data_IF_390453706458
#
_entry.id   IF_390453706458
#
_cell.length_a   1.000
_cell.length_b   1.000
_cell.length_c   1.000
_cell.angle_alpha   90.00
_cell.angle_beta   90.00
_cell.angle_gamma   90.00
#
_symmetry.space_group_name_H-M   'P 1'
#
loop_
_entity.id
_entity.type
_entity.pdbx_description
1 polymer ?
#
# COMPACT_ATOMS: atom_id res chain seq x y z
N UNK A 1 7.20 10.04 23.84
CA UNK A 1 8.02 9.04 23.61
C UNK A 1 9.03 9.49 22.36
N UNK A 2 10.49 8.65 22.19
CA UNK A 2 11.17 8.74 21.19
C UNK A 2 10.52 8.19 20.13
N UNK A 3 10.81 9.02 18.90
CA UNK A 3 10.19 8.14 17.87
C UNK A 3 11.23 6.73 17.62
N UNK A 4 10.94 5.44 16.29
CA UNK A 4 11.55 4.70 16.48
C UNK A 4 12.67 5.36 14.64
N UNK A 5 13.72 4.96 15.17
CA UNK A 5 14.38 5.18 13.95
C UNK A 5 14.18 4.08 12.74
N UNK A 6 14.41 4.26 11.32
CA UNK A 6 14.90 2.99 10.55
C UNK A 6 16.57 2.97 10.37
N UNK A 7 16.54 2.09 9.94
CA UNK A 7 18.11 0.84 9.72
C UNK A 7 18.72 2.13 8.54
N UNK A 8 18.08 2.99 8.21
CA UNK A 8 18.54 3.59 6.88
C UNK A 8 18.65 5.10 7.71
N UNK A 9 18.16 5.31 8.48
CA UNK A 9 18.27 7.24 8.85
C UNK A 9 19.76 7.94 8.81
N UNK A 10 20.92 6.94 9.14
CA UNK A 10 21.84 8.04 8.75
C UNK A 10 22.40 8.03 7.06
N UNK A 11 21.50 6.98 6.32
CA UNK A 11 21.67 7.06 4.54
C UNK A 11 20.93 8.39 4.34
N UNK A 12 19.73 8.36 5.05
CA UNK A 12 18.66 9.83 4.94
C UNK A 12 19.08 10.72 4.79
N UNK A 13 19.62 11.38 6.43
CA UNK A 13 20.53 12.32 6.50
C UNK A 13 21.23 12.49 6.00
N UNK A 14 22.55 11.97 5.42
CA UNK A 14 23.52 12.04 4.64
C UNK A 14 22.88 12.09 2.81
N UNK A 15 21.81 12.30 2.43
CA UNK A 15 21.15 12.49 1.02
C UNK A 15 19.92 14.12 1.74
N UNK A 16 20.29 14.50 2.81
CA UNK A 16 19.32 16.14 2.92
C UNK A 16 18.20 15.72 3.10
N UNK A 17 17.44 14.23 4.13
CA UNK A 17 16.02 13.68 3.54
C UNK A 17 15.05 14.97 4.59
N UNK A 18 14.13 15.16 4.39
CA UNK A 18 13.27 16.18 5.18
C UNK A 18 12.39 14.53 6.15
N UNK A 19 12.72 14.46 7.22
CA UNK A 19 12.14 13.69 7.97
C UNK A 19 11.03 14.38 8.60
N UNK A 20 10.28 13.71 8.97
CA UNK A 20 8.30 13.38 9.87
C UNK A 20 8.31 12.00 10.83
N UNK A 21 7.51 12.63 11.88
CA UNK A 21 6.90 11.80 12.14
C UNK A 21 5.62 11.02 11.39
N UNK A 22 6.14 9.49 11.27
CA UNK A 22 5.11 8.59 10.66
C UNK A 22 4.65 7.42 11.26
N UNK A 23 3.71 7.39 12.16
CA UNK A 23 2.92 5.83 12.52
C UNK A 23 4.01 5.73 13.37
N UNK A 24 4.63 6.90 14.55
CA UNK A 24 5.94 6.26 15.45
C UNK A 24 7.15 6.39 14.86
N UNK A 25 7.16 6.62 13.74
CA UNK A 25 8.68 6.19 12.99
C UNK A 25 9.34 7.48 12.27
N UNK A 26 10.52 8.26 13.30
CA UNK A 26 10.74 8.97 11.88
C UNK A 26 11.43 8.58 10.57
N UNK A 27 10.60 9.23 9.67
CA UNK A 27 10.41 8.77 7.96
C UNK A 27 10.95 9.67 6.98
N UNK A 28 11.71 9.33 5.70
CA UNK A 28 12.25 10.36 4.96
C UNK A 28 10.56 11.19 4.28
N UNK A 29 10.05 12.26 4.84
CA UNK A 29 8.91 12.96 3.76
C UNK A 29 9.23 13.04 2.16
N UNK A 30 10.63 13.41 2.13
CA UNK A 30 10.78 14.04 0.55
C UNK A 30 12.51 14.05 0.92
N UNK A 31 13.49 14.20 -0.34
CA UNK A 31 14.40 14.35 -0.67
C UNK A 31 14.57 15.88 -0.68
N UNK A 32 16.16 16.77 -1.53
CA UNK A 32 15.83 18.24 -2.07
C UNK A 32 15.06 18.21 -3.17
N UNK A 33 15.62 17.28 -4.09
CA UNK A 33 14.55 17.00 -5.19
C UNK A 33 13.17 17.75 -5.03
N UNK A 34 12.29 16.87 -4.12
CA UNK A 34 11.04 16.90 -3.52
C UNK A 34 10.48 16.09 -4.27
N UNK A 35 8.99 16.12 -3.56
CA UNK A 35 7.99 15.04 -3.69
C UNK A 35 7.87 15.18 -5.26
N UNK A 36 7.50 15.98 -5.95
CA UNK A 36 7.08 16.12 -7.08
C UNK A 36 7.93 15.27 -8.19
N UNK A 37 9.15 15.75 -7.88
CA UNK A 37 10.33 15.34 -8.65
C UNK A 37 10.86 13.80 -8.59
N UNK A 38 10.47 13.25 -7.43
CA UNK A 38 10.56 11.87 -6.90
C UNK A 38 9.49 10.82 -7.07
N UNK A 39 8.26 11.66 -7.42
CA UNK A 39 7.02 11.34 -8.31
C UNK A 39 7.52 10.90 -9.77
N UNK A 40 7.94 11.93 -10.34
CA UNK A 40 8.07 11.72 -11.67
C UNK A 40 8.91 10.76 -11.85
N UNK A 41 10.05 10.72 -11.09
CA UNK A 41 11.14 9.92 -11.29
C UNK A 41 10.92 8.11 -11.70
N UNK A 42 9.86 7.78 -10.64
CA UNK A 42 8.88 7.09 -9.88
C UNK A 42 8.33 6.33 -11.09
N UNK A 43 7.85 7.22 -11.97
CA UNK A 43 6.83 7.17 -13.02
C UNK A 43 7.49 7.17 -14.25
N UNK A 44 8.57 7.23 -14.59
CA UNK A 44 9.34 7.68 -15.55
C UNK A 44 10.69 6.76 -15.52
N UNK A 45 10.97 6.52 -14.51
CA UNK A 45 12.38 5.64 -14.56
C UNK A 45 12.07 4.39 -13.21
N UNK A 46 12.70 4.48 -12.42
CA UNK A 46 12.79 4.03 -10.99
C UNK A 46 13.19 4.99 -9.80
N UNK A 47 11.93 4.88 -8.45
CA UNK A 47 12.25 5.30 -7.77
C UNK A 47 12.74 4.21 -6.50
N UNK A 48 13.26 4.50 -5.28
CA UNK A 48 13.94 3.74 -4.09
C UNK A 48 13.26 4.06 -2.95
N UNK A 49 12.65 3.20 -2.10
CA UNK A 49 11.92 3.84 -0.60
C UNK A 49 12.16 3.13 0.44
N UNK A 50 12.25 3.25 1.54
CA UNK A 50 12.79 2.91 2.65
C UNK A 50 11.33 2.94 3.01
N UNK A 51 10.64 1.89 3.36
CA UNK A 51 9.27 0.91 4.06
C UNK A 51 9.68 -0.09 5.28
N UNK A 52 10.68 0.37 5.82
CA UNK A 52 10.94 -0.66 6.90
C UNK A 52 9.92 -0.44 8.24
N UNK A 53 9.58 0.58 8.52
CA UNK A 53 8.52 1.41 9.37
C UNK A 53 6.91 0.13 9.32
N UNK A 54 6.77 -0.38 8.12
CA UNK A 54 5.75 -1.67 8.08
C UNK A 54 6.07 -2.43 8.76
N UNK A 55 5.30 -3.10 9.75
CA UNK A 55 5.78 -3.92 10.74
C UNK A 55 6.36 -5.43 9.63
N UNK A 56 6.70 -6.42 10.62
CA UNK A 56 6.71 -8.10 10.53
C UNK A 56 6.40 -8.72 11.20
N UNK A 57 5.49 -9.39 10.82
CA UNK A 57 5.47 -10.76 12.13
C UNK A 57 5.46 -11.76 11.27
N UNK A 58 6.49 -12.45 12.04
CA UNK A 58 6.69 -14.40 11.21
C UNK A 58 5.50 -15.03 11.81
N UNK A 59 5.05 -15.53 11.12
CA UNK A 59 4.46 -16.79 11.74
C UNK A 59 5.00 -18.03 10.83
N UNK A 60 5.84 -19.01 11.90
CA UNK A 60 5.90 -20.07 11.78
C UNK A 60 6.12 -20.97 12.22
N UNK A 61 6.00 -22.61 12.01
CA UNK A 61 5.48 -23.97 12.33
C UNK A 61 4.11 -24.71 12.09
N UNK A 62 4.33 -25.77 12.55
CA UNK A 62 2.92 -26.55 12.81
C UNK A 62 1.49 -25.03 13.15
N UNK A 63 0.63 -25.37 12.02
CA UNK A 63 -0.49 -24.51 12.68
C UNK A 63 -1.23 -23.36 11.66
N UNK A 64 0.54 -22.67 11.34
CA UNK A 64 0.52 -21.24 11.06
C UNK A 64 -0.49 -21.46 9.62
N UNK A 65 -0.30 -21.70 8.67
CA UNK A 65 -1.46 -22.03 7.72
C UNK A 65 -2.72 -21.82 8.06
N UNK A 66 -3.35 -22.30 9.45
CA UNK A 66 -4.93 -22.54 9.63
C UNK A 66 -4.91 -21.67 10.65
N UNK A 67 -3.92 -20.65 11.19
CA UNK A 67 -4.45 -19.84 12.25
C UNK A 67 -4.35 -18.45 10.86
N UNK A 68 -3.85 -18.43 9.96
CA UNK A 68 -3.75 -17.09 8.86
C UNK A 68 -4.85 -17.25 8.35
N UNK A 69 -5.12 -18.64 7.71
CA UNK A 69 -6.32 -18.76 6.86
C UNK A 69 -7.86 -18.28 7.65
N UNK A 70 -7.69 -18.84 8.80
CA UNK A 70 -8.96 -18.70 9.98
C UNK A 70 -9.44 -16.93 10.35
N UNK A 71 -8.11 -16.30 10.30
CA UNK A 71 -8.13 -14.83 10.43
C UNK A 71 -8.11 -14.00 9.83
N UNK A 72 -7.87 -13.97 8.31
CA UNK A 72 -7.68 -13.03 7.56
C UNK A 72 -8.58 -13.32 6.18
N UNK A 73 -8.98 -12.48 5.25
CA UNK A 73 -10.30 -12.33 5.15
C UNK A 73 -10.20 -13.16 3.58
N UNK A 74 -8.86 -12.89 2.72
CA UNK A 74 -8.85 -13.49 1.34
C UNK A 74 -8.41 -15.06 1.78
N UNK A 75 -8.63 -16.01 0.98
CA UNK A 75 -8.39 -17.55 0.59
C UNK A 75 -6.76 -17.81 0.75
N UNK A 76 -5.80 -18.12 1.33
CA UNK A 76 -4.46 -18.49 1.02
C UNK A 76 -4.80 -19.64 0.24
N UNK A 77 -5.21 -20.48 -0.08
CA UNK A 77 -5.84 -21.60 -0.66
C UNK A 77 -5.62 -21.46 -2.45
N UNK A 78 -5.71 -19.91 -2.51
CA UNK A 78 -5.43 -19.61 -3.98
C UNK A 78 -4.22 -19.59 -4.28
N UNK A 79 -3.17 -19.20 -3.26
CA UNK A 79 -1.48 -18.91 -3.44
C UNK A 79 -0.41 -20.09 -3.21
N UNK A 80 0.58 -20.56 -3.30
CA UNK A 80 1.13 -21.75 -2.80
C UNK A 80 2.84 -20.94 -2.02
N UNK A 81 3.36 -21.60 -1.89
CA UNK A 81 4.51 -21.03 -0.70
C UNK A 81 5.55 -20.34 -2.51
N UNK A 82 6.26 -18.97 -2.05
CA UNK A 82 6.85 -18.39 -2.86
C UNK A 82 5.78 -17.35 -3.68
N UNK A 83 4.66 -17.46 -3.18
CA UNK A 83 3.87 -16.55 -3.56
C UNK A 83 3.67 -15.23 -2.16
N UNK A 84 3.36 -13.94 -2.53
CA UNK A 84 2.82 -13.09 -1.82
C UNK A 84 0.51 -12.54 -2.41
N UNK A 85 0.21 -12.33 -0.73
CA UNK A 85 -0.89 -12.36 -1.16
C UNK A 85 -1.37 -10.53 -0.45
N UNK A 86 -2.34 -10.20 -1.24
CA UNK A 86 -3.33 -8.80 -0.27
C UNK A 86 -4.11 -9.48 0.28
N UNK A 87 -4.61 -9.21 1.86
CA UNK A 87 -5.48 -9.55 2.56
C UNK A 87 -6.28 -8.56 3.48
N UNK A 88 -7.32 -8.97 4.02
CA UNK A 88 -7.51 -8.15 5.36
C UNK A 88 -7.70 -8.62 6.81
N UNK A 89 -7.09 -8.04 7.96
CA UNK A 89 -7.75 -8.20 8.78
C UNK A 89 -8.91 -7.50 9.48
N UNK A 90 -10.37 -8.50 9.52
CA UNK A 90 -11.13 -7.58 10.00
C UNK A 90 -11.76 -7.84 11.57
N UNK A 91 -12.55 -7.21 12.02
CA UNK A 91 -13.28 -6.95 13.03
C UNK A 91 -14.53 -7.88 12.98
N UNK A 92 -15.32 -8.20 13.98
CA UNK A 92 -16.82 -8.67 13.98
C UNK A 92 -17.99 -7.93 12.92
N UNK A 93 -17.70 -7.11 12.94
CA UNK A 93 -19.08 -5.82 12.30
C UNK A 93 -18.18 -6.00 10.82
N UNK A 94 -17.32 -6.39 10.31
CA UNK A 94 -16.63 -6.72 9.01
C UNK A 94 -15.58 -5.30 8.69
N UNK A 95 -15.66 -4.53 9.84
CA UNK A 95 -14.20 -3.42 8.99
C UNK A 95 -13.14 -4.06 8.92
N UNK A 96 -12.47 -3.33 8.73
CA UNK A 96 -10.79 -3.15 8.67
C UNK A 96 -10.17 -2.87 9.47
N UNK A 97 -9.81 -3.91 10.41
CA UNK A 97 -8.33 -3.67 11.49
C UNK A 97 -7.27 -3.17 11.04
N UNK A 98 -7.06 -3.95 9.69
CA UNK A 98 -5.49 -3.68 9.14
C UNK A 98 -5.52 -4.11 7.50
N UNK A 99 -4.76 -3.75 6.95
CA UNK A 99 -5.29 -4.28 5.79
C UNK A 99 -3.06 -4.39 5.40
N UNK A 100 -3.16 -5.59 4.99
CA UNK A 100 -1.89 -6.62 4.77
C UNK A 100 -1.69 -7.37 3.51
N UNK A 101 0.25 -7.19 3.53
CA UNK A 101 0.75 -8.04 2.29
C UNK A 101 1.17 -9.38 3.66
N UNK A 102 0.85 -10.57 2.96
CA UNK A 102 1.43 -11.69 3.52
C UNK A 102 2.67 -11.96 2.28
N UNK A 103 3.67 -12.39 2.69
CA UNK A 103 4.67 -13.25 1.96
C UNK A 103 4.85 -14.61 2.39
N UNK A 104 4.16 -15.58 1.88
CA UNK A 104 4.40 -16.83 1.89
C UNK A 104 5.79 -17.54 1.76
N UNK A 105 6.63 -17.29 2.72
CA UNK A 105 7.88 -18.01 2.25
C UNK A 105 8.48 -19.72 2.10
N UNK A 106 7.92 -20.49 2.66
CA UNK A 106 8.07 -21.47 2.55
C UNK A 106 6.50 -22.53 3.33
N UNK A 107 6.76 -23.75 3.28
CA UNK A 107 5.90 -24.37 3.22
C UNK A 107 4.82 -23.97 4.82
N UNK A 108 5.63 -23.95 6.06
CA UNK A 108 5.32 -23.38 7.58
C UNK A 108 5.65 -22.54 7.90
N UNK A 109 6.61 -20.90 6.56
CA UNK A 109 6.96 -19.97 7.66
C UNK A 109 6.09 -18.43 6.27
N UNK A 110 5.54 -17.59 6.94
CA UNK A 110 4.93 -16.39 6.26
C UNK A 110 5.62 -15.45 6.97
N UNK A 111 5.89 -14.10 6.36
CA UNK A 111 6.23 -13.03 6.60
C UNK A 111 4.74 -12.07 6.78
N UNK A 112 4.20 -11.74 7.76
CA UNK A 112 3.04 -10.86 7.42
C UNK A 112 3.69 -9.17 7.41
N UNK A 113 2.99 -8.27 6.49
CA UNK A 113 3.80 -7.25 6.67
C UNK A 113 1.83 -6.25 6.95
N UNK A 114 1.72 -6.02 8.25
CA UNK A 114 0.92 -4.98 8.74
C UNK A 114 1.54 -3.46 8.74
N UNK A 115 0.46 -2.69 8.61
CA UNK A 115 0.54 -0.79 8.76
C UNK A 115 1.20 -0.67 10.01
N UNK A 116 2.55 0.05 10.06
CA UNK A 116 3.31 0.35 11.00
C UNK A 116 2.55 0.48 12.33
N UNK A 117 1.17 1.19 12.73
CA UNK A 117 0.59 1.50 14.06
C UNK A 117 -0.04 0.13 14.28
N UNK A 118 -0.27 -0.87 13.72
CA UNK A 118 -1.24 -2.04 13.68
C UNK A 118 -0.66 -3.19 14.14
N UNK A 119 1.09 -3.24 14.09
CA UNK A 119 1.92 -4.22 14.05
C UNK A 119 1.61 -5.42 15.52
N UNK A 120 0.99 -4.36 16.67
CA UNK A 120 0.87 -5.08 18.09
C UNK A 120 -0.67 -5.74 17.40
N UNK A 121 -1.33 -5.20 17.28
CA UNK A 121 -3.02 -5.58 16.99
C UNK A 121 -2.88 -6.89 16.36
N UNK A 122 -1.58 -6.95 14.67
CA UNK A 122 -1.53 -8.07 14.24
C UNK A 122 -1.18 -8.96 14.90
N UNK A 123 -0.45 -8.96 15.82
CA UNK A 123 0.44 -10.30 16.72
C UNK A 123 -0.67 -10.52 17.48
N UNK A 124 -1.45 -9.69 17.98
CA UNK A 124 -2.25 -9.87 19.39
C UNK A 124 -4.12 -11.45 18.61
N UNK A 125 -4.31 -11.41 17.43
CA UNK A 125 -4.69 -11.91 16.55
C UNK A 125 -4.18 -13.17 15.74
N UNK A 126 -3.23 -12.90 15.41
CA UNK A 126 -2.43 -14.21 14.55
C UNK A 126 -1.44 -15.17 14.94
N UNK A 127 -1.00 -14.32 16.78
CA UNK A 127 0.34 -14.97 16.77
C UNK A 127 1.45 -14.25 16.06
N UNK A 128 2.80 -15.32 16.21
CA UNK A 128 3.69 -15.18 16.15
C UNK A 128 4.43 -14.47 16.54
N UNK A 129 6.22 -13.52 15.72
CA UNK A 129 6.97 -12.84 16.13
C UNK A 129 7.25 -11.72 15.48
N UNK A 130 7.20 -10.65 16.41
CA UNK A 130 7.17 -9.54 15.33
C UNK A 130 8.88 -9.51 15.80
N UNK A 131 9.37 -9.69 14.08
CA UNK A 131 10.88 -9.03 13.42
C UNK A 131 11.16 -7.72 12.75
N UNK A 132 10.05 -7.04 13.29
CA UNK A 132 9.87 -5.34 12.61
C UNK A 132 11.22 -5.04 12.33
N UNK A 133 12.02 -5.07 13.69
CA UNK A 133 13.58 -4.37 13.84
C UNK A 133 14.73 -5.00 13.71
N UNK A 134 14.59 -6.14 13.31
CA UNK A 134 15.54 -7.24 12.78
C UNK A 134 16.20 -7.15 11.18
N UNK A 135 15.28 -6.80 10.17
CA UNK A 135 15.41 -6.03 8.81
C UNK A 135 14.95 -4.59 8.39
N UNK A 136 15.34 -4.80 7.27
CA UNK A 136 14.76 -3.28 6.55
C UNK A 136 14.36 -3.71 5.49
N UNK A 137 13.15 -3.24 5.01
CA UNK A 137 12.80 -3.09 3.41
C UNK A 137 12.85 -1.87 2.75
N UNK A 138 12.98 -2.15 1.30
CA UNK A 138 13.63 -1.48 0.63
C UNK A 138 12.98 -2.52 -0.45
N UNK A 139 11.59 -0.14 -0.78
CA UNK A 139 10.84 -0.96 -2.49
C UNK A 139 11.56 0.21 -3.30
N UNK A 140 12.00 -1.09 -4.66
CA UNK A 140 12.37 -0.54 -5.78
C UNK A 140 11.02 -0.32 -6.76
N UNK A 141 10.66 0.60 -7.44
CA UNK A 141 9.30 0.77 -7.96
C UNK A 141 9.90 1.61 -9.52
N UNK A 142 9.14 1.64 -10.02
CA UNK A 142 8.94 2.30 -11.46
C UNK A 142 9.11 1.00 -13.11
N UNK A 143 9.32 2.07 -14.18
CA UNK A 143 9.33 1.24 -15.67
C UNK A 143 10.35 0.72 -15.61
N UNK A 144 11.32 0.76 -15.18
CA UNK A 144 12.99 0.54 -14.81
C UNK A 144 13.45 0.10 -13.79
N UNK A 145 12.69 -0.57 -13.07
CA UNK A 145 13.00 -1.25 -11.31
C UNK A 145 13.69 -2.14 -11.94
N UNK A 146 13.06 -3.04 -12.39
CA UNK A 146 13.63 -4.52 -12.62
C UNK A 146 15.34 -4.35 -13.24
N UNK A 147 15.11 -3.24 -14.36
CA UNK A 147 16.31 -3.31 -14.69
C UNK A 147 17.20 -2.73 -13.75
N UNK A 148 17.13 -1.79 -12.92
CA UNK A 148 17.88 -1.50 -11.70
C UNK A 148 18.48 -2.30 -10.49
N UNK A 149 17.50 -3.30 -10.45
CA UNK A 149 17.56 -4.17 -9.53
C UNK A 149 18.49 -5.19 -10.21
N UNK A 150 18.38 -5.73 -11.44
CA UNK A 150 19.29 -7.08 -11.84
C UNK A 150 20.76 -6.21 -12.01
N UNK A 151 21.46 -4.97 -11.70
CA UNK A 151 21.98 -4.66 -11.61
C UNK A 151 23.41 -4.61 -10.21
N UNK A 152 22.48 -5.13 -9.23
CA UNK A 152 22.47 -5.44 -8.05
C UNK A 152 22.02 -7.00 -7.46
N UNK A 153 21.33 -7.36 -8.32
CA UNK A 153 20.74 -8.62 -7.72
C UNK A 153 19.99 -9.56 -9.41
N UNK A 154 20.42 -10.60 -9.72
CA UNK A 154 19.81 -10.76 -10.95
C UNK A 154 18.40 -11.68 -10.50
N UNK A 155 18.98 -12.43 -9.26
CA UNK A 155 18.07 -13.38 -8.44
C UNK A 155 16.51 -12.09 -8.50
N UNK A 156 16.83 -10.84 -7.54
CA UNK A 156 15.94 -10.57 -7.17
C UNK A 156 14.92 -9.70 -8.40
N UNK A 157 15.81 -9.58 -9.10
CA UNK A 157 15.06 -8.83 -10.45
C UNK A 157 14.29 -9.22 -10.74
N UNK A 158 14.48 -11.41 -11.01
CA UNK A 158 13.59 -12.17 -11.37
C UNK A 158 12.17 -12.57 -11.03
N UNK A 159 11.79 -12.53 -10.24
CA UNK A 159 10.80 -12.57 -8.85
C UNK A 159 9.74 -12.00 -9.67
N UNK A 160 8.44 -12.48 -9.95
CA UNK A 160 7.77 -12.76 -10.70
C UNK A 160 6.37 -11.48 -9.72
N UNK A 161 5.71 -11.06 -10.49
CA UNK A 161 4.52 -10.31 -9.82
C UNK A 161 3.62 -11.22 -8.38
N UNK A 162 3.29 -10.38 -7.35
CA UNK A 162 3.32 -10.93 -6.31
C UNK A 162 4.25 -12.68 -5.87
N UNK A 163 5.22 -12.87 -6.71
CA UNK A 163 6.03 -13.59 -6.15
C UNK A 163 6.96 -13.61 -4.93
N UNK A 164 7.78 -14.56 -4.44
CA UNK A 164 7.98 -14.24 -2.84
C UNK A 164 9.68 -14.90 -3.43
N UNK A 165 10.70 -14.62 -3.16
CA UNK A 165 11.95 -15.35 -3.37
C UNK A 165 13.28 -15.00 -2.21
N UNK A 166 14.39 -16.13 -2.14
CA UNK A 166 15.16 -15.53 -1.52
C UNK A 166 16.36 -14.86 -2.51
N UNK A 167 17.37 -14.19 -1.81
CA UNK A 167 18.62 -14.07 -2.74
C UNK A 167 19.41 -13.76 -2.11
N UNK A 168 21.12 -13.02 -2.62
CA UNK A 168 21.79 -13.54 -1.65
C UNK A 168 22.33 -11.62 -1.78
N UNK A 169 23.07 -11.61 -1.00
CA UNK A 169 23.23 -9.68 -1.58
C UNK A 169 24.81 -9.96 -0.62
N UNK A 170 26.03 -10.06 -1.24
CA UNK A 170 27.25 -10.03 -0.39
C UNK A 170 27.42 -11.06 0.54
N UNK A 171 26.69 -12.00 0.11
CA UNK A 171 27.04 -13.50 1.28
C UNK A 171 25.90 -13.33 2.24
N UNK A 172 25.29 -12.43 2.45
CA UNK A 172 24.33 -12.14 3.31
C UNK A 172 22.67 -12.42 2.47
N UNK A 173 21.77 -13.84 3.36
CA UNK A 173 21.06 -14.62 2.58
C UNK A 173 19.21 -12.66 3.01
N UNK A 174 18.69 -13.19 1.85
CA UNK A 174 17.99 -11.54 1.85
C UNK A 174 16.54 -12.24 1.45
N UNK A 175 15.23 -11.96 1.84
CA UNK A 175 13.98 -11.89 0.71
C UNK A 175 13.68 -11.16 -0.21
N UNK A 176 12.84 -10.93 -1.24
CA UNK A 176 12.36 -10.07 -2.12
C UNK A 176 10.98 -10.59 -2.55
N UNK A 177 10.15 -9.65 -2.70
CA UNK A 177 8.47 -10.10 -3.03
C UNK A 177 8.77 -9.27 -4.16
N UNK A 178 7.72 -9.50 -5.13
CA UNK A 178 7.39 -8.50 -6.27
C UNK A 178 6.41 -8.00 -6.15
N UNK A 179 5.72 -7.15 -5.34
CA UNK A 179 5.32 -6.15 -4.62
C UNK A 179 5.87 -4.87 -4.43
N UNK A 180 4.49 -3.90 -3.95
CA UNK A 180 4.91 -2.35 -4.15
C UNK A 180 3.19 -1.85 -3.70
N UNK A 181 3.35 0.06 -3.28
CA UNK A 181 2.35 0.49 -3.51
C UNK A 181 2.35 1.86 -4.42
N UNK A 182 3.07 1.51 -5.69
CA UNK A 182 3.37 3.09 -6.63
C UNK A 182 1.95 2.90 -7.40
N UNK A 183 1.33 1.56 -7.97
CA UNK A 183 0.85 1.39 -9.11
C UNK A 183 2.01 1.28 -10.59
N UNK A 184 3.26 1.45 -10.14
CA UNK A 184 4.72 0.75 -10.91
C UNK A 184 5.08 -0.80 -10.74
N UNK A 185 5.45 -1.49 -11.64
CA UNK A 185 6.16 -2.35 -11.08
C UNK A 185 6.93 -2.11 -10.54
N UNK A 186 7.86 -3.05 -9.80
CA UNK A 186 8.90 -3.33 -8.52
C UNK A 186 9.25 -4.30 -8.06
N UNK A 187 10.21 -3.94 -6.86
CA UNK A 187 10.09 -5.23 -5.92
C UNK A 187 10.43 -4.24 -4.41
N UNK A 188 9.96 -5.33 -3.32
CA UNK A 188 10.32 -4.74 -2.22
C UNK A 188 11.31 -5.91 -1.79
N UNK A 189 12.72 -5.85 -1.06
CA UNK A 189 13.64 -6.21 -0.26
C UNK A 189 13.55 -6.00 1.16
N UNK A 190 13.58 -7.62 1.73
CA UNK A 190 13.68 -7.59 2.74
C UNK A 190 15.11 -8.10 3.32
N UNK A 191 15.88 -7.30 4.03
CA UNK A 191 17.30 -7.64 4.51
C UNK A 191 17.83 -7.22 5.77
N UNK A 192 18.36 -8.40 6.35
CA UNK A 192 19.03 -7.66 7.85
C UNK A 192 19.40 -6.78 7.66
N UNK A 193 19.36 -5.87 9.19
CA UNK A 193 19.69 -4.62 9.43
C UNK A 193 21.27 -3.91 9.07
N UNK A 194 22.08 -4.81 9.08
CA UNK A 194 23.42 -4.97 8.66
C UNK A 194 24.02 -4.52 7.36
N UNK A 195 23.31 -5.02 6.55
CA UNK A 195 23.06 -5.04 5.07
C UNK A 195 22.23 -4.01 4.85
N UNK A 196 21.61 -3.31 4.92
CA UNK A 196 20.70 -2.41 4.79
C UNK A 196 20.95 -0.98 4.04
N UNK A 197 22.15 -0.74 4.62
CA UNK A 197 22.79 0.74 3.71
C UNK A 197 23.54 0.45 2.96
N UNK A 198 24.26 -1.03 2.96
CA UNK A 198 24.84 -1.31 1.88
C UNK A 198 24.03 -1.88 0.64
N UNK A 199 22.86 -2.49 1.08
CA UNK A 199 21.92 -2.44 -0.47
C UNK A 199 21.08 -1.02 -0.87
N UNK A 200 20.64 -0.64 0.10
CA UNK A 200 20.58 0.94 0.01
C UNK A 200 21.23 1.82 -1.51
N UNK A 201 22.56 1.99 -1.40
CA UNK A 201 24.14 2.48 -1.81
C UNK A 201 23.25 2.18 -3.21
N UNK A 202 23.48 0.67 -2.99
CA UNK A 202 23.97 -0.33 -4.55
C UNK A 202 22.34 0.02 -5.22
N UNK A 203 21.40 -0.06 -4.69
CA UNK A 203 20.24 0.49 -5.69
C UNK A 203 20.54 2.26 -6.07
N UNK A 204 21.48 3.18 -5.45
CA UNK A 204 21.17 4.33 -5.63
C UNK A 204 22.44 4.52 -6.97
N UNK A 205 23.39 3.84 -6.32
CA UNK A 205 24.24 3.48 -7.79
C UNK A 205 24.00 2.50 -8.76
N UNK A 206 22.90 2.00 -8.68
CA UNK A 206 22.42 1.57 -10.03
C UNK A 206 21.97 2.66 -10.80
N UNK A 207 21.16 3.57 -10.29
CA UNK A 207 20.43 5.04 -10.85
C UNK A 207 18.90 5.09 -10.39
N UNK A 208 18.64 4.53 -9.38
CA UNK A 208 16.94 4.77 -8.39
C UNK A 208 17.42 6.13 -8.24
N UNK A 209 16.43 6.38 -7.87
CA UNK A 209 16.23 8.18 -7.34
C UNK A 209 15.33 7.90 -5.88
N UNK A 210 16.31 8.46 -4.92
CA UNK A 210 15.61 8.05 -3.66
C UNK A 210 14.22 9.08 -3.68
N UNK A 211 13.25 8.62 -3.24
CA UNK A 211 11.94 9.32 -2.72
C UNK A 211 11.45 8.59 -1.45
N UNK A 212 11.00 9.66 -0.65
CA UNK A 212 9.98 10.21 0.51
C UNK A 212 8.75 9.50 0.06
N UNK A 213 8.04 9.42 1.77
CA UNK A 213 6.56 9.13 1.95
C UNK A 213 5.53 10.41 1.37
N UNK A 214 6.03 11.62 0.78
CA UNK A 214 5.55 12.53 -0.04
C UNK A 214 4.67 11.86 -1.53
N UNK A 215 6.23 11.31 -2.37
CA UNK A 215 6.13 10.96 -3.48
C UNK A 215 4.73 9.23 -3.04
N UNK A 216 5.22 8.57 -2.15
CA UNK A 216 4.58 7.19 -1.82
C UNK A 216 2.75 7.66 -2.07
N UNK A 217 2.86 8.44 -1.37
CA UNK A 217 1.48 8.89 -1.14
C UNK A 217 0.95 9.46 -2.34
N UNK A 218 1.35 10.09 -2.74
CA UNK A 218 1.47 10.81 -4.53
C UNK A 218 0.79 9.83 -5.33
N UNK A 219 1.43 8.73 -5.59
CA UNK A 219 1.43 7.76 -6.17
C UNK A 219 0.67 6.63 -6.07
N UNK A 220 0.16 6.33 -5.03
CA UNK A 220 -0.59 4.99 -4.60
C UNK A 220 -1.78 5.47 -4.97
N UNK A 221 -2.25 7.24 -4.45
CA UNK A 221 -3.12 8.12 -4.94
C UNK A 221 -3.80 7.76 -6.07
N UNK A 222 -2.58 8.20 -7.05
CA UNK A 222 -2.77 7.99 -8.61
C UNK A 222 -3.46 6.57 -8.87
N UNK A 223 -2.63 5.17 -8.30
CA UNK A 223 -2.90 4.27 -8.57
C UNK A 223 -4.44 3.88 -8.31
N UNK A 224 -5.32 4.53 -7.74
CA UNK A 224 -5.95 4.49 -6.48
C UNK A 224 -6.66 3.05 -5.59
N UNK A 225 -4.98 3.06 -5.01
CA UNK A 225 -4.77 2.24 -3.72
C UNK A 225 -5.36 3.11 -2.35
N UNK A 226 -5.98 2.25 -1.63
CA UNK A 226 -6.93 2.73 -0.45
C UNK A 226 -5.38 2.78 0.51
N UNK A 227 -5.27 3.46 1.45
CA UNK A 227 -4.54 4.05 2.94
C UNK A 227 -5.10 3.49 3.68
N UNK A 228 -4.66 3.12 4.75
CA UNK A 228 -5.63 2.64 6.44
C UNK A 228 -5.19 3.70 7.19
N UNK A 229 -6.26 4.09 8.05
CA UNK A 229 -6.50 5.37 8.62
C UNK A 229 -7.30 6.19 7.55
N UNK A 230 -7.62 6.06 6.53
CA UNK A 230 -8.62 6.93 5.16
C UNK A 230 -9.66 6.25 4.68
N UNK A 231 -9.03 5.24 4.12
CA UNK A 231 -10.12 4.25 2.86
C UNK A 231 -10.44 3.46 3.49
N UNK A 232 -9.54 2.81 3.97
CA UNK A 232 -9.84 1.53 5.37
C UNK A 232 -9.50 1.84 6.81
N UNK A 233 -10.81 1.19 7.42
CA UNK A 233 -10.75 1.61 8.87
C UNK A 233 -11.42 0.36 10.06
N UNK A 234 -12.04 0.41 11.23
CA UNK A 234 -12.65 -0.48 11.54
C UNK A 234 -13.99 -0.59 11.66
N UNK A 235 -14.47 0.91 10.94
CA UNK A 235 -15.60 1.36 10.45
C UNK A 235 -15.98 0.94 8.92
N UNK A 236 -14.97 1.02 8.33
CA UNK A 236 -15.19 0.61 6.35
C UNK A 236 -15.26 -0.61 6.49
N UNK A 237 -16.17 -1.16 5.86
CA UNK A 237 -15.75 -2.70 5.37
C UNK A 237 -15.17 -2.78 3.94
N UNK A 238 -14.54 -4.28 3.42
CA UNK A 238 -13.87 -4.00 2.32
C UNK A 238 -14.79 -3.68 1.36
N UNK A 239 -16.21 -3.84 1.27
CA UNK A 239 -17.26 -3.89 0.20
C UNK A 239 -17.18 -2.09 -0.16
N UNK A 240 -17.26 -1.15 0.79
CA UNK A 240 -17.26 0.05 0.64
C UNK A 240 -16.18 0.46 -0.33
N UNK A 241 -14.83 -0.42 0.36
CA UNK A 241 -13.81 0.21 -0.02
C UNK A 241 -13.39 -0.52 -1.52
N UNK A 242 -14.52 -0.70 -2.16
CA UNK A 242 -14.45 -1.49 -3.99
C UNK A 242 -13.41 -2.88 -3.25
N UNK A 243 -13.04 -3.31 -2.58
CA UNK A 243 -12.13 -4.26 -2.52
C UNK A 243 -12.81 -5.98 -2.10
N UNK A 244 -13.94 -6.07 -2.53
CA UNK A 244 -14.72 -7.36 -2.33
C UNK A 244 -13.94 -8.68 -2.91
N UNK A 245 -13.37 -8.14 -3.90
CA UNK A 245 -12.31 -9.02 -4.46
C UNK A 245 -11.08 -10.32 -3.83
N UNK A 246 -10.97 -9.29 -2.12
CA UNK A 246 -10.07 -9.98 -1.36
C UNK A 246 -10.60 -10.12 -0.29
N UNK A 247 -11.91 -10.68 -0.37
CA UNK A 247 -12.63 -11.23 0.54
C UNK A 247 -13.26 -13.32 0.08
N UNK A 248 -12.44 -14.04 0.74
CA UNK A 248 -12.70 -15.39 0.43
C UNK A 248 -13.99 -15.87 0.24
N UNK A 249 -15.02 -15.82 -0.05
CA UNK A 249 -16.45 -16.23 -0.29
C UNK A 249 -16.50 -17.66 -0.22
N UNK A 250 -15.73 -18.14 -0.83
CA UNK A 250 -15.71 -19.86 -0.80
C UNK A 250 -15.06 -20.40 0.75
N UNK A 251 -14.80 -19.74 1.51
CA UNK A 251 -13.98 -20.06 2.58
C UNK A 251 -15.20 -20.57 3.36
N UNK A 252 -15.08 -21.35 4.76
CA UNK A 252 -16.27 -21.72 5.79
C UNK A 252 -16.50 -20.77 6.45
N UNK A 253 -15.22 -19.87 7.35
CA UNK A 253 -15.21 -18.89 8.43
C UNK A 253 -13.97 -18.47 8.32
N UNK A 254 -14.43 -16.80 8.56
CA UNK A 254 -13.37 -15.78 9.15
C UNK A 254 -13.32 -14.68 9.65
N UNK A 255 -13.02 -14.27 10.40
CA UNK A 255 -13.25 -12.98 11.49
C UNK A 255 -13.90 -11.71 10.40
N UNK A 256 -15.63 -11.58 10.88
CA UNK A 256 -16.43 -10.28 10.01
C UNK A 256 -16.88 -11.52 8.51
N UNK A 257 -16.84 -12.73 8.19
CA UNK A 257 -17.61 -12.99 7.34
C UNK A 257 -19.02 -12.70 7.43
N UNK A 258 -19.92 -13.32 8.64
CA UNK A 258 -21.30 -12.79 8.49
C UNK A 258 -22.18 -11.58 8.31
N UNK A 259 -20.98 -10.38 8.81
CA UNK A 259 -21.16 -9.21 8.60
C UNK A 259 -21.29 -8.73 6.98
N UNK A 260 -20.35 -9.26 6.56
CA UNK A 260 -20.01 -8.76 4.76
C UNK A 260 -21.48 -9.86 4.12
N UNK A 261 -21.69 -10.90 4.69
CA UNK A 261 -22.49 -11.84 3.64
C UNK A 261 -23.94 -10.99 4.16
N UNK A 262 -24.22 -10.72 5.35
CA UNK A 262 -25.58 -9.60 5.30
C UNK A 262 -25.20 -8.37 4.71
N UNK A 263 -24.46 -7.45 4.52
CA UNK A 263 -23.95 -6.88 3.41
C UNK A 263 -24.64 -7.02 2.02
N UNK A 264 -24.08 -7.90 1.74
CA UNK A 264 -23.94 -8.94 0.29
C UNK A 264 -25.56 -8.90 -0.35
N UNK A 265 -26.23 -10.15 0.83
CA UNK A 265 -27.60 -10.48 1.02
C UNK A 265 -28.18 -8.87 0.78
N UNK A 266 -28.03 -7.78 1.46
CA UNK A 266 -28.44 -6.51 1.46
C UNK A 266 -28.84 -5.72 -0.35
N UNK A 267 -28.21 -6.10 -0.85
CA UNK A 267 -27.86 -5.92 -2.72
C UNK A 267 -26.29 -4.67 -1.86
N UNK A 268 -25.73 -5.02 -1.50
CA UNK A 268 -23.86 -4.44 -1.51
C UNK A 268 -24.39 -2.78 -0.07
N UNK A 269 -23.06 -2.01 -0.24
CA UNK A 269 -22.90 -1.28 0.79
C UNK A 269 -23.89 0.37 0.76
N UNK A 270 -24.33 1.08 1.15
CA UNK A 270 -25.10 2.12 0.95
C UNK A 270 -24.04 3.67 0.36
N UNK A 271 -22.97 3.20 0.48
CA UNK A 271 -21.52 4.12 0.12
C UNK A 271 -20.77 3.47 -0.53
N UNK A 272 -20.01 3.78 -1.18
CA UNK A 272 -18.38 3.07 -2.09
C UNK A 272 -17.70 4.18 -2.20
N UNK A 273 -16.30 3.75 -2.35
CA UNK A 273 -15.35 4.28 -3.05
C UNK A 273 -15.30 4.99 -3.54
N UNK A 274 -15.23 6.02 -4.58
CA UNK A 274 -15.06 6.46 -5.36
C UNK A 274 -13.87 7.66 -6.15
N UNK A 275 -13.26 7.75 -6.93
CA UNK A 275 -12.57 8.52 -7.75
C UNK A 275 -13.08 9.62 -7.76
N UNK A 276 -12.72 10.44 -7.61
CA UNK A 276 -12.84 12.50 -7.92
C UNK A 276 -11.97 13.29 -8.83
N UNK A 277 -11.80 13.38 -9.99
CA UNK A 277 -11.10 14.40 -10.64
C UNK A 277 -11.26 15.26 -11.19
N UNK A 278 -10.11 16.13 -10.70
CA UNK A 278 -10.85 18.20 -10.64
C UNK A 278 -10.49 18.36 -11.96
N UNK A 279 -11.12 19.18 -12.48
CA UNK A 279 -9.95 20.18 -13.61
C UNK A 279 -8.73 20.97 -13.01
N UNK A 280 -8.86 21.23 -11.87
CA UNK A 280 -7.79 22.87 -11.24
C UNK A 280 -6.68 21.86 -10.72
N UNK A 281 -5.74 22.51 -10.48
CA UNK A 281 -4.50 22.16 -9.86
C UNK A 281 -4.30 22.27 -8.38
N UNK A 282 -5.29 22.90 -8.34
CA UNK A 282 -5.59 22.74 -6.69
C UNK A 282 -6.15 21.77 -6.05
N UNK A 283 -5.05 21.11 -4.91
CA UNK A 283 -6.10 19.60 -4.59
C UNK A 283 -6.63 19.38 -3.29
N UNK A 284 -7.75 18.55 -3.75
CA UNK A 284 -8.41 18.48 -2.47
C UNK A 284 -8.00 18.10 -0.97
N UNK A 285 -8.73 17.80 -0.23
CA UNK A 285 -7.87 17.35 1.01
C UNK A 285 -8.77 16.68 1.91
N UNK A 286 -8.08 15.74 3.04
CA UNK A 286 -9.27 14.96 3.10
C UNK A 286 -10.13 15.85 4.51
N UNK A 287 -11.18 15.46 4.42
CA UNK A 287 -12.19 16.16 5.04
C UNK A 287 -13.07 16.90 4.12
N UNK A 288 -12.57 17.51 3.03
CA UNK A 288 -13.44 18.35 2.32
C UNK A 288 -14.15 17.77 1.65
N UNK A 289 -16.18 18.55 1.78
CA UNK A 289 -17.30 18.08 1.50
C UNK A 289 -17.40 17.48 0.01
N UNK A 290 -17.92 16.33 -0.16
CA UNK A 290 -18.65 16.28 -1.65
C UNK A 290 -19.56 16.64 -1.76
N UNK A 291 -19.99 17.49 -2.73
CA UNK A 291 -21.42 17.83 -3.01
C UNK A 291 -21.95 17.66 -4.21
N UNK A 292 -23.39 17.25 -4.00
CA UNK A 292 -24.66 17.28 -5.30
C UNK A 292 -25.68 17.74 -5.47
N UNK A 293 -26.04 18.52 -5.90
CA UNK A 293 -27.39 19.95 -6.06
C UNK A 293 -27.31 20.51 -4.88
N UNK A 294 -25.78 20.85 -4.79
CA UNK A 294 -25.54 21.68 -2.86
C UNK A 294 -25.73 20.97 -2.03
N UNK A 295 -26.03 19.82 -1.67
CA UNK A 295 -26.18 18.96 -0.33
C UNK A 295 -24.85 18.21 -0.29
N UNK A 296 -24.16 17.98 0.74
CA UNK A 296 -23.46 17.08 1.38
C UNK A 296 -24.10 15.64 1.26
N UNK A 297 -22.92 15.26 0.30
CA UNK A 297 -23.02 13.40 0.11
C UNK A 297 -22.02 12.52 0.47
N UNK A 298 -20.82 12.85 0.53
CA UNK A 298 -19.58 12.32 0.33
C UNK A 298 -18.65 13.57 1.46
N UNK A 299 -17.47 12.51 1.71
CA UNK A 299 -16.48 13.52 1.92
C UNK A 299 -15.10 12.95 1.45
N UNK A 300 -13.79 13.58 0.89
CA UNK A 300 -12.98 13.48 0.47
C UNK A 300 -11.91 12.53 1.83
N UNK A 301 -11.20 11.53 1.34
CA UNK A 301 -10.80 10.56 2.30
C UNK A 301 -9.28 11.06 2.19
N UNK A 302 -9.04 10.82 0.66
CA UNK A 302 -7.30 11.48 0.46
C UNK A 302 -7.39 11.75 -1.10
N UNK A 303 -6.67 12.94 -0.63
CA UNK A 303 -6.76 14.08 -1.92
C UNK A 303 -5.48 14.76 -2.40
N UNK A 304 -4.95 14.89 -3.16
CA UNK A 304 -3.50 15.57 -3.67
C UNK A 304 -3.42 16.40 -4.66
N UNK A 305 -2.37 16.77 -5.59
CA UNK A 305 -2.32 16.88 -7.06
C UNK A 305 -1.24 15.90 -7.75
N UNK A 306 -2.20 15.54 -8.52
CA UNK A 306 -1.18 14.40 -9.63
C UNK A 306 -0.53 14.84 -10.33
N UNK A 307 0.55 14.94 -10.57
CA UNK A 307 2.06 15.43 -11.01
C UNK A 307 1.60 14.64 -12.41
N UNK A 308 1.35 13.24 -12.88
CA UNK A 308 1.59 12.98 -14.37
C UNK A 308 -0.33 13.86 -14.64
N UNK A 309 -1.17 14.13 -14.08
CA UNK A 309 -2.58 14.31 -14.82
C UNK A 309 -2.43 16.05 -14.93
N UNK A 310 -2.09 16.84 -13.37
CA UNK A 310 -1.71 17.67 -13.62
C UNK A 310 -2.56 18.96 -12.91
N UNK A 311 -3.35 18.23 -12.68
CA UNK A 311 -4.78 18.34 -11.90
C UNK A 311 -4.95 17.54 -10.22
N UNK A 312 -6.15 18.33 -9.72
CA UNK A 312 -6.07 17.83 -8.28
C UNK A 312 -6.58 16.49 -8.54
N UNK A 313 -6.08 15.37 -7.60
CA UNK A 313 -7.69 13.92 -7.75
C UNK A 313 -7.78 13.84 -6.00
N UNK A 314 -9.15 12.69 -6.19
CA UNK A 314 -9.36 12.46 -4.45
C UNK A 314 -9.59 11.34 -5.11
N UNK A 315 -9.52 10.26 -3.55
CA UNK A 315 -10.25 9.29 -3.61
C UNK A 315 -11.55 10.08 -2.24
N UNK A 316 -12.87 9.22 -2.03
CA UNK A 316 -14.54 10.02 -1.43
C UNK A 316 -14.98 8.68 -1.15
N UNK A 317 -15.74 8.61 -0.27
CA UNK A 317 -17.16 8.20 0.06
C UNK A 317 -18.31 8.52 -0.58
N UNK A 318 -18.99 7.93 -1.30
CA UNK A 318 -20.03 8.60 -2.25
C UNK A 318 -20.90 7.58 -1.86
N UNK A 319 -22.42 8.21 -2.00
CA UNK A 319 -23.59 6.87 -2.22
C UNK A 319 -23.45 6.07 -3.56
N UNK A 320 -23.35 4.63 -3.06
CA UNK A 320 -23.10 3.81 -4.05
C UNK A 320 -24.03 3.69 -5.32
N UNK A 321 -25.27 4.32 -5.24
CA UNK A 321 -26.06 4.86 -6.70
C UNK A 321 -25.25 6.09 -7.57
N UNK A 322 -24.46 6.87 -6.92
CA UNK A 322 -23.68 7.90 -7.99
C UNK A 322 -22.85 6.97 -9.06
N UNK A 323 -23.12 7.13 -10.41
CA UNK A 323 -22.78 6.59 -11.33
C UNK A 323 -21.40 6.91 -11.61
N UNK A 324 -20.04 6.16 -12.11
CA UNK A 324 -18.67 6.86 -12.82
C UNK A 324 -19.55 7.99 -14.42
N UNK A 325 -18.72 8.90 -14.10
CA UNK A 325 -19.03 10.15 -15.39
C UNK A 325 -19.96 10.77 -14.77
N UNK A 326 -20.77 11.05 -13.33
CA UNK A 326 -21.53 12.24 -13.11
C UNK A 326 -20.36 13.00 -12.59
N UNK A 327 -20.85 14.57 -12.63
CA UNK A 327 -20.17 15.72 -12.10
C UNK A 327 -20.70 16.30 -10.71
N UNK A 328 -20.05 16.08 -9.64
CA UNK A 328 -20.10 16.18 -8.32
C UNK A 328 -19.20 17.47 -7.80
N UNK A 329 -19.65 18.12 -6.88
CA UNK A 329 -18.37 19.71 -6.51
C UNK A 329 -17.89 18.84 -4.81
N UNK A 330 -16.42 19.34 -5.39
CA UNK A 330 -15.52 19.48 -3.60
C UNK A 330 -15.73 20.74 -3.40
N UNK A 331 -16.15 20.93 -2.23
CA UNK A 331 -16.04 22.34 -1.64
C UNK A 331 -14.16 22.32 -0.87
N UNK A 332 -13.68 23.01 -1.85
CA UNK A 332 -12.56 23.23 -1.59
C UNK A 332 -12.21 24.30 -0.82
N UNK A 333 -12.71 24.19 0.55
CA UNK A 333 -12.59 25.58 1.42
C UNK A 333 -13.30 27.20 1.05
N UNK A 334 -14.63 26.78 0.80
CA UNK A 334 -15.76 27.32 0.65
C UNK A 334 -15.96 27.67 -1.18
N UNK A 335 -15.38 27.40 -1.63
CA UNK A 335 -15.33 27.29 -3.29
C UNK A 335 -15.85 25.80 -4.06
N UNK A 336 -17.24 25.97 -3.55
CA UNK A 336 -17.28 24.21 -4.82
C UNK A 336 -16.36 24.43 -6.32
N UNK A 337 -16.13 23.74 -6.22
CA UNK A 337 -15.12 22.99 -7.85
C UNK A 337 -15.44 21.28 -7.97
N UNK A 338 -15.85 21.50 -9.25
CA UNK A 338 -16.51 20.25 -10.25
C UNK A 338 -15.45 19.78 -10.38
N UNK A 339 -16.01 18.23 -9.74
CA UNK A 339 -14.79 17.10 -9.98
C UNK A 339 -15.80 15.78 -10.77
N UNK A 340 -15.21 15.19 -11.51
CA UNK A 340 -15.92 13.77 -12.59
C UNK A 340 -16.11 12.67 -11.41
N UNK A 341 -16.57 11.90 -11.40
CA UNK A 341 -16.77 10.97 -10.60
C UNK A 341 -16.53 9.74 -11.64
N UNK A 342 -15.01 9.13 -10.93
CA UNK A 342 -13.98 7.91 -12.00
C UNK A 342 -13.94 7.29 -11.07
N UNK A 343 -14.02 5.53 -12.36
CA UNK A 343 -13.22 4.51 -11.45
C UNK A 343 -11.72 4.50 -11.77
N UNK A 344 -10.79 4.20 -10.51
CA UNK A 344 -9.49 4.15 -10.30
C UNK A 344 -9.07 3.23 -10.70
N UNK A 345 -7.63 2.66 -11.40
CA UNK A 345 -7.21 4.01 -11.02
C UNK A 345 -7.07 5.30 -12.21
N UNK A 346 -6.39 6.48 -11.45
CA UNK A 346 -6.35 7.54 -12.22
C UNK A 346 -5.22 7.85 -13.45
N UNK A 347 -4.51 6.80 -13.58
CA UNK A 347 -3.46 7.11 -14.56
C UNK A 347 -3.63 5.63 -14.87
N UNK A 348 -2.95 5.62 -15.87
CA UNK A 348 -3.14 4.11 -16.47
C UNK A 348 -2.00 3.43 -16.02
N UNK A 349 -1.77 2.64 -15.03
CA UNK A 349 -0.15 1.96 -14.60
C UNK A 349 0.38 0.99 -16.29
N UNK A 350 1.33 0.70 -15.95
CA UNK A 350 2.26 -0.37 -16.51
C UNK A 350 1.80 -1.68 -17.27
N UNK A 351 1.84 -2.31 -18.38
CA UNK A 351 1.25 -3.48 -18.64
C UNK A 351 1.39 -4.04 -17.48
N UNK A 352 2.46 -4.83 -17.02
CA UNK A 352 2.87 -5.58 -15.83
C UNK A 352 2.29 -5.54 -14.56
N UNK A 353 1.88 -4.31 -14.47
CA UNK A 353 1.24 -3.99 -13.06
C UNK A 353 -0.55 -4.65 -13.64
N UNK A 354 -1.08 -4.88 -14.27
CA UNK A 354 -2.39 -4.69 -14.73
C UNK A 354 -2.75 -6.38 -14.38
N UNK A 355 -1.34 -6.94 -14.51
CA UNK A 355 -1.78 -8.96 -14.12
C UNK A 355 -1.95 -9.28 -12.89
N UNK A 356 -2.07 -8.20 -12.16
CA UNK A 356 -2.58 -8.51 -10.66
C UNK A 356 -3.83 -8.53 -10.14
N UNK A 357 -4.58 -8.21 -10.95
CA UNK A 357 -6.34 -7.91 -10.38
C UNK A 357 -6.65 -9.24 -10.81
N UNK A 358 -6.77 -10.28 -10.01
CA UNK A 358 -7.37 -11.80 -10.45
C UNK A 358 -8.81 -11.35 -10.72
#
# INVERSE_FOLDING_TARGET
MSLRTSPLSSAHEALGARLVDFGGWEMPLSYPSGTVAEHLACRRSAAVFDVSHLGTVRVEGPGSFEVLQGELSNDLRKIAPGRAQYTHLLNDEGGVLDDIIVWWVSDDRFDVMPNASNTDRVVSRIGGTDVTTERAVIAVQGPGAREIVARVSEEAARVPHFGVSGFDFGGVPCLVAGTGYTGEDGVECAVPVDAAVSLWQAILDAGATPAGLGARDTLRLEAGLPLHGHELAPDITPLEAGLGWVVGWNKEAFTGRQALDIIRQRGGPARRLAGLLTDQRRPPREGDPVLSEGRTVGSVTSGNYSPVLERGIALAFVPSSTPNGETVEIDLRGKPTAAEVVKPPFHRMHPSSRAARP
#
